data_IF_954575503564
#
_entry.id   IF_954575503564
#
_cell.length_a   1.000
_cell.length_b   1.000
_cell.length_c   1.000
_cell.angle_alpha   90.00
_cell.angle_beta   90.00
_cell.angle_gamma   90.00
#
_symmetry.space_group_name_H-M   'P 1'
#
loop_
_entity.id
_entity.type
_entity.pdbx_description
1 polymer ?
#
# COMPACT_ATOMS: atom_id res chain seq x y z
N UNK A 1 22.72 41.44 24.56
CA UNK A 1 23.00 40.18 24.67
C UNK A 1 21.67 39.10 25.47
N UNK A 2 21.12 38.38 24.42
CA UNK A 2 19.73 37.59 24.26
C UNK A 2 18.81 37.20 23.12
N UNK A 3 19.82 36.41 22.10
CA UNK A 3 18.91 36.35 20.86
C UNK A 3 18.17 35.22 21.32
N UNK A 4 17.24 35.26 21.08
CA UNK A 4 16.61 34.05 21.35
C UNK A 4 16.15 33.61 20.14
N UNK A 5 16.55 32.26 20.19
CA UNK A 5 16.49 31.23 18.31
C UNK A 5 15.13 30.35 18.96
N UNK A 6 13.86 31.46 17.71
CA UNK A 6 12.83 30.96 17.40
C UNK A 6 12.99 29.66 16.20
N UNK A 7 12.88 28.66 17.19
CA UNK A 7 12.72 27.16 16.61
C UNK A 7 11.30 27.02 15.55
N UNK A 8 11.47 26.93 14.61
CA UNK A 8 10.81 26.68 13.64
C UNK A 8 10.30 25.37 13.75
N UNK A 9 9.22 25.11 14.31
CA UNK A 9 8.87 23.11 14.29
C UNK A 9 8.36 23.20 12.58
N UNK A 10 9.33 22.58 12.14
CA UNK A 10 8.90 21.85 10.74
C UNK A 10 7.82 21.22 10.52
N UNK A 11 7.34 21.93 9.90
CA UNK A 11 5.37 20.82 9.72
C UNK A 11 5.40 20.59 8.58
N UNK A 12 6.12 19.93 7.95
CA UNK A 12 6.22 19.12 6.57
C UNK A 12 6.83 17.31 6.61
N UNK A 13 6.15 16.64 7.15
CA UNK A 13 6.13 14.86 6.89
C UNK A 13 5.04 14.56 7.35
N UNK A 14 4.36 14.66 5.96
CA UNK A 14 2.90 13.12 6.46
C UNK A 14 3.75 12.20 6.30
N UNK A 15 3.63 11.38 7.29
CA UNK A 15 4.34 9.84 7.76
C UNK A 15 3.75 8.73 7.17
N UNK A 16 3.92 7.96 6.02
CA UNK A 16 2.85 7.04 5.65
C UNK A 16 1.38 6.22 7.17
N UNK A 17 0.47 5.62 6.16
CA UNK A 17 -0.20 5.12 7.27
C UNK A 17 0.23 4.04 7.71
N UNK A 18 0.39 4.24 9.27
CA UNK A 18 1.25 3.53 10.34
C UNK A 18 -0.18 3.08 11.35
N UNK A 19 0.26 1.33 11.56
CA UNK A 19 -0.12 0.89 13.12
C UNK A 19 1.37 0.58 14.05
N UNK A 20 0.94 0.86 14.69
CA UNK A 20 2.26 0.52 16.17
C UNK A 20 2.53 -1.04 16.18
N UNK A 21 3.53 -1.10 17.09
CA UNK A 21 3.91 -2.50 17.32
C UNK A 21 3.32 -3.61 18.02
N UNK A 22 2.76 -2.96 19.39
CA UNK A 22 1.89 -3.75 19.71
C UNK A 22 0.56 -3.93 19.53
N UNK A 23 0.21 -3.69 18.44
CA UNK A 23 -1.10 -4.48 17.43
C UNK A 23 -1.06 -5.83 17.13
N UNK A 24 -2.22 -6.13 17.17
CA UNK A 24 -2.18 -7.60 16.65
C UNK A 24 -3.16 -7.53 15.71
N UNK A 25 -3.16 -8.42 14.32
CA UNK A 25 -3.88 -9.09 13.03
C UNK A 25 -4.24 -9.97 13.40
N UNK A 26 -5.18 -10.67 12.81
CA UNK A 26 -6.09 -11.56 13.02
C UNK A 26 -6.12 -12.07 11.30
N UNK A 27 -5.19 -13.07 11.47
CA UNK A 27 -5.50 -13.83 9.94
C UNK A 27 -6.27 -14.92 9.82
N UNK A 28 -6.57 -15.50 8.54
CA UNK A 28 -7.81 -15.92 7.92
C UNK A 28 -8.22 -16.96 8.15
N UNK A 29 -7.07 -17.77 9.12
CA UNK A 29 -7.38 -18.73 9.90
C UNK A 29 -8.19 -19.20 11.06
N UNK A 30 -7.81 -17.72 10.97
CA UNK A 30 -7.99 -17.00 12.97
C UNK A 30 -7.21 -17.00 13.83
N UNK A 31 -5.91 -17.35 13.51
CA UNK A 31 -4.57 -17.21 14.67
C UNK A 31 -4.63 -15.50 14.90
N UNK A 32 -4.46 -15.51 15.70
CA UNK A 32 -3.64 -13.88 15.76
C UNK A 32 -2.38 -13.55 16.48
N UNK A 33 -1.67 -13.03 15.11
CA UNK A 33 -0.81 -13.07 15.56
C UNK A 33 0.30 -11.05 15.50
N UNK A 34 1.35 -10.66 16.12
CA UNK A 34 1.55 -9.56 16.54
C UNK A 34 1.78 -9.19 14.88
N UNK A 35 1.46 -7.86 14.63
CA UNK A 35 1.60 -7.01 13.21
C UNK A 35 3.38 -6.55 12.91
N UNK A 36 4.04 -6.94 13.68
CA UNK A 36 5.58 -7.34 13.79
C UNK A 36 5.95 -8.33 13.33
N UNK A 37 5.11 -9.12 13.20
CA UNK A 37 5.25 -10.75 12.47
C UNK A 37 4.81 -11.01 10.92
N UNK A 38 3.71 -10.18 10.91
CA UNK A 38 2.91 -10.00 9.57
C UNK A 38 3.90 -9.80 8.42
N UNK A 39 4.01 -10.96 7.43
CA UNK A 39 4.46 -10.76 6.37
C UNK A 39 4.04 -10.55 5.15
N UNK A 40 4.27 -10.44 3.81
CA UNK A 40 3.80 -10.67 2.52
C UNK A 40 3.94 -12.37 2.20
N UNK A 41 2.66 -12.58 1.78
CA UNK A 41 1.92 -13.52 1.45
C UNK A 41 0.73 -14.26 2.74
N UNK A 42 1.12 -13.90 4.30
CA UNK A 42 -0.25 -13.90 5.05
C UNK A 42 -1.39 -13.41 4.22
N UNK A 43 -2.84 -14.80 4.69
CA UNK A 43 -3.80 -14.31 4.25
C UNK A 43 -4.31 -13.69 5.73
N UNK A 44 -4.74 -12.32 5.76
CA UNK A 44 -5.67 -11.87 7.05
C UNK A 44 -6.98 -11.80 6.34
N UNK A 45 -7.33 -11.90 7.53
CA UNK A 45 -8.99 -11.53 7.98
C UNK A 45 -9.21 -9.98 7.87
N UNK A 46 -10.66 -9.37 6.66
CA UNK A 46 -10.68 -8.17 6.13
C UNK A 46 -12.31 -8.17 6.32
N UNK A 47 -12.84 -7.26 5.33
CA UNK A 47 -14.07 -7.19 5.38
C UNK A 47 -14.63 -6.49 3.96
N UNK A 48 -15.65 -7.48 2.97
CA UNK A 48 -15.76 -6.85 2.06
C UNK A 48 -16.39 -5.34 2.14
N UNK A 49 -16.28 -5.51 0.50
CA UNK A 49 -16.95 -3.71 0.10
C UNK A 49 -17.96 -3.14 0.88
N UNK A 50 -19.21 -4.09 0.61
CA UNK A 50 -20.30 -3.97 1.23
C UNK A 50 -20.48 -3.78 2.90
N UNK A 51 -19.43 -4.29 3.46
CA UNK A 51 -19.56 -4.29 4.63
C UNK A 51 -20.05 -4.98 6.01
N UNK A 52 -20.54 -6.36 5.17
CA UNK A 52 -21.02 -7.46 5.26
C UNK A 52 -20.72 -8.75 5.79
N UNK A 53 -19.50 -8.62 5.30
CA UNK A 53 -18.98 -10.45 5.28
C UNK A 53 -17.44 -10.34 5.52
N UNK A 54 -16.91 -11.19 6.28
CA UNK A 54 -15.81 -11.25 6.78
C UNK A 54 -14.79 -11.53 5.46
N UNK A 55 -13.89 -11.12 4.76
CA UNK A 55 -13.13 -12.01 3.66
C UNK A 55 -11.35 -11.62 3.96
N UNK A 56 -10.68 -12.91 3.71
CA UNK A 56 -9.23 -13.02 3.61
C UNK A 56 -8.87 -12.76 2.56
N UNK A 57 -7.76 -11.76 2.75
CA UNK A 57 -7.40 -10.96 1.86
C UNK A 57 -5.66 -10.84 2.20
N UNK A 58 -5.22 -11.54 0.84
CA UNK A 58 -3.38 -11.69 0.89
C UNK A 58 -2.52 -10.50 1.09
N UNK A 59 -1.55 -10.20 2.17
CA UNK A 59 -1.10 -8.92 2.19
C UNK A 59 0.31 -9.12 1.03
N UNK A 60 -0.01 -7.90 0.20
CA UNK A 60 0.46 -7.85 -1.07
C UNK A 60 2.29 -7.33 -0.35
N UNK A 61 2.47 -6.22 0.12
CA UNK A 61 3.72 -5.17 0.57
C UNK A 61 3.44 -4.51 2.14
N UNK A 62 4.41 -4.30 2.21
CA UNK A 62 4.70 -3.16 3.31
C UNK A 62 4.82 -1.31 2.64
N UNK A 63 4.03 -0.52 2.73
CA UNK A 63 4.36 1.04 2.18
C UNK A 63 5.49 1.12 3.31
N UNK A 64 5.41 1.16 4.63
CA UNK A 64 6.50 1.14 5.91
C UNK A 64 6.23 -0.11 7.28
N UNK A 65 7.83 -0.03 7.38
CA UNK A 65 8.07 -1.36 8.17
C UNK A 65 9.21 -0.64 8.67
N UNK A 66 9.18 0.06 10.29
CA UNK A 66 10.30 0.00 10.94
C UNK A 66 10.12 0.32 12.37
N UNK A 67 10.78 -1.11 13.14
CA UNK A 67 10.87 -1.23 14.05
C UNK A 67 11.43 -0.31 15.41
N UNK A 68 12.77 0.03 15.60
CA UNK A 68 13.14 1.09 15.91
C UNK A 68 12.35 2.78 15.95
N UNK A 69 11.55 2.65 15.47
CA UNK A 69 10.96 4.05 15.57
C UNK A 69 10.24 4.71 16.03
N UNK A 70 9.54 5.55 17.40
CA UNK A 70 8.84 5.92 17.86
C UNK A 70 8.48 7.26 17.19
N UNK A 71 6.20 7.38 17.37
CA UNK A 71 6.29 8.29 15.95
C UNK A 71 4.44 8.63 17.68
N UNK A 72 4.38 9.59 17.20
CA UNK A 72 2.56 10.01 17.89
C UNK A 72 1.71 9.20 17.25
N UNK A 73 0.49 8.35 17.65
CA UNK A 73 0.11 8.10 17.69
C UNK A 73 -1.55 8.03 18.42
N UNK A 74 -2.72 8.37 17.29
CA UNK A 74 -3.99 8.41 18.00
C UNK A 74 -4.64 6.30 18.57
N UNK A 75 -4.85 6.66 19.95
CA UNK A 75 -5.22 5.37 20.03
C UNK A 75 -6.65 5.65 20.51
N UNK A 76 -7.46 5.07 19.72
CA UNK A 76 -8.63 5.21 19.23
C UNK A 76 -9.40 3.84 20.65
N UNK A 77 -10.13 4.68 21.44
CA UNK A 77 -10.55 3.22 22.34
C UNK A 77 -12.15 3.01 22.16
N UNK A 78 -12.58 1.74 22.16
CA UNK A 78 -14.14 2.23 21.66
C UNK A 78 -14.88 1.75 23.37
N UNK A 79 -16.23 1.72 23.24
CA UNK A 79 -17.14 1.27 24.56
C UNK A 79 -17.06 -0.08 24.71
N UNK A 80 -17.02 -0.99 23.83
CA UNK A 80 -16.93 -2.30 24.31
C UNK A 80 -15.44 -2.64 24.67
N UNK A 81 -14.44 -1.89 24.92
CA UNK A 81 -12.71 -2.09 25.37
C UNK A 81 -11.94 -2.34 23.76
N UNK A 82 -12.70 -2.27 22.63
CA UNK A 82 -11.44 -2.82 21.77
C UNK A 82 -10.69 -1.59 21.50
N UNK A 83 -9.22 -1.57 21.15
CA UNK A 83 -8.85 -0.55 20.97
C UNK A 83 -8.03 -0.48 19.50
N UNK A 84 -7.34 0.53 18.84
CA UNK A 84 -6.46 0.84 17.99
C UNK A 84 -5.94 1.91 17.75
N UNK A 85 -4.42 1.63 17.63
CA UNK A 85 -3.61 2.99 17.48
C UNK A 85 -2.78 3.45 16.63
N UNK A 86 -3.17 4.25 15.05
CA UNK A 86 -2.50 4.64 13.88
C UNK A 86 -1.86 5.91 13.96
N UNK A 87 -1.17 6.36 12.97
CA UNK A 87 -0.56 7.15 12.55
C UNK A 87 -1.81 8.55 12.14
N UNK A 88 -1.51 10.04 12.56
CA UNK A 88 -2.51 10.94 12.97
C UNK A 88 -3.57 10.81 11.30
N UNK A 89 -2.92 10.75 10.47
CA UNK A 89 -3.40 10.61 8.41
C UNK A 89 -3.95 9.44 8.52
N UNK A 90 -4.04 8.34 9.10
CA UNK A 90 -4.35 6.95 8.98
C UNK A 90 -5.64 7.14 8.85
N UNK A 91 -6.49 6.50 7.77
CA UNK A 91 -8.00 6.49 7.72
C UNK A 91 -8.57 5.10 8.10
N UNK A 92 -9.42 5.65 9.31
CA UNK A 92 -10.30 4.19 10.42
C UNK A 92 -11.66 3.94 9.77
N UNK A 93 -11.66 3.09 9.47
CA UNK A 93 -13.28 2.86 9.00
C UNK A 93 -14.42 3.12 10.33
N UNK A 94 -15.61 3.73 9.69
CA UNK A 94 -16.41 4.19 10.62
C UNK A 94 -17.33 3.86 9.87
N UNK A 95 -19.08 3.96 10.52
CA UNK A 95 -20.27 3.53 10.43
C UNK A 95 -20.43 3.73 9.09
N UNK A 96 -21.52 3.78 7.99
CA UNK A 96 -21.96 3.88 6.88
C UNK A 96 -20.73 3.76 6.10
N UNK A 97 -19.76 2.98 5.90
CA UNK A 97 -19.11 2.49 4.62
C UNK A 97 -18.00 3.37 4.79
N UNK A 98 -17.63 4.94 6.06
CA UNK A 98 -16.84 5.76 5.75
C UNK A 98 -15.55 5.38 6.44
N UNK A 99 -14.95 6.18 5.66
CA UNK A 99 -13.28 6.10 6.54
C UNK A 99 -13.20 7.63 6.53
N UNK A 100 -12.31 8.59 8.17
CA UNK A 100 -11.73 9.28 8.69
C UNK A 100 -10.78 9.42 9.12
N UNK A 101 -9.54 10.28 8.62
CA UNK A 101 -8.24 10.22 9.38
C UNK A 101 -8.26 10.48 10.83
N UNK A 102 -7.32 10.07 11.55
CA UNK A 102 -7.14 9.99 13.08
C UNK A 102 -7.58 10.97 13.62
N UNK A 103 -6.43 11.61 13.25
CA UNK A 103 -6.75 13.24 13.87
C UNK A 103 -7.91 13.62 13.64
N UNK A 104 -8.69 13.59 12.53
CA UNK A 104 -10.11 14.29 12.52
C UNK A 104 -11.46 13.10 13.35
N UNK A 105 -11.23 12.23 13.99
CA UNK A 105 -11.65 11.61 14.58
C UNK A 105 -12.04 12.18 16.15
N UNK A 106 -13.54 11.95 16.31
CA UNK A 106 -14.31 12.76 17.64
C UNK A 106 -15.21 11.76 18.00
N UNK A 107 -15.59 11.68 19.30
CA UNK A 107 -16.65 11.16 19.95
C UNK A 107 -17.92 10.95 19.60
N UNK A 108 -18.37 11.75 18.25
CA UNK A 108 -19.57 11.28 17.48
C UNK A 108 -19.66 10.17 16.30
N UNK A 109 -18.07 9.25 16.35
CA UNK A 109 -18.28 8.55 15.68
C UNK A 109 -18.47 7.17 16.07
N UNK A 110 -18.52 6.49 15.57
CA UNK A 110 -18.61 4.79 15.68
C UNK A 110 -17.91 4.35 14.86
N UNK A 111 -16.83 2.89 15.79
CA UNK A 111 -15.67 2.04 14.74
C UNK A 111 -16.48 0.73 14.30
N UNK A 112 -16.02 0.17 13.17
CA UNK A 112 -16.65 -1.22 13.08
C UNK A 112 -15.70 -2.41 14.03
N UNK A 113 -16.32 -3.19 14.82
CA UNK A 113 -15.24 -4.26 15.51
C UNK A 113 -15.91 -5.02 15.22
N UNK A 114 -15.01 -6.69 14.67
CA UNK A 114 -15.07 -8.07 14.31
C UNK A 114 -15.93 -8.50 16.08
N UNK A 115 -16.95 -9.41 15.33
CA UNK A 115 -17.66 -10.25 15.66
C UNK A 115 -19.14 -9.44 16.72
N UNK A 116 -19.00 -8.06 16.32
CA UNK A 116 -20.71 -7.12 17.19
C UNK A 116 -21.10 -6.96 15.75
N UNK A 117 -22.07 -7.03 15.38
CA UNK A 117 -23.41 -6.75 14.22
C UNK A 117 -23.45 -5.56 14.36
N UNK A 118 -22.72 -4.64 14.76
CA UNK A 118 -23.26 -2.93 15.00
C UNK A 118 -21.56 -2.11 14.91
N UNK A 119 -22.08 -0.84 14.78
CA UNK A 119 -21.03 0.23 15.23
C UNK A 119 -20.79 0.22 16.52
N UNK A 120 -19.88 0.44 17.25
CA UNK A 120 -19.25 0.53 18.62
C UNK A 120 -18.80 1.99 18.83
N UNK A 121 -19.28 2.73 19.27
CA UNK A 121 -19.23 4.20 19.64
C UNK A 121 -17.53 4.31 20.28
N UNK A 122 -16.99 5.77 19.93
CA UNK A 122 -15.49 6.09 20.48
C UNK A 122 -16.09 6.33 22.11
N UNK A 123 -14.97 5.72 22.96
CA UNK A 123 -15.04 5.79 24.18
C UNK A 123 -13.88 6.86 24.58
N UNK A 124 -12.75 6.66 23.80
CA UNK A 124 -11.53 7.83 24.58
C UNK A 124 -10.54 8.18 23.23
N UNK A 125 -9.61 9.07 23.25
CA UNK A 125 -8.94 9.23 21.54
C UNK A 125 -7.72 9.97 22.45
N UNK A 126 -6.91 9.18 22.56
CA UNK A 126 -5.63 9.64 23.23
C UNK A 126 -4.19 9.69 22.07
N UNK A 127 -3.23 11.22 22.52
CA UNK A 127 -2.43 10.79 21.71
C UNK A 127 -1.21 10.30 22.32
N UNK A 128 -0.20 9.21 22.10
CA UNK A 128 1.13 8.80 22.49
C UNK A 128 2.10 8.49 21.83
N UNK A 129 3.03 8.56 22.38
CA UNK A 129 4.06 7.79 21.61
C UNK A 129 4.43 6.53 21.38
N UNK A 130 4.35 5.77 20.59
CA UNK A 130 4.06 4.31 20.24
C UNK A 130 5.29 4.00 19.40
N UNK A 131 6.22 2.83 19.52
CA UNK A 131 7.28 2.38 19.19
C UNK A 131 6.48 1.44 17.85
N UNK A 132 7.30 2.01 16.82
CA UNK A 132 7.63 0.59 15.49
C UNK A 132 6.26 1.51 14.87
N UNK A 133 6.26 1.21 13.30
CA UNK A 133 5.36 1.86 12.30
C UNK A 133 5.25 0.45 11.54
N UNK A 134 4.13 0.12 11.13
CA UNK A 134 4.25 -0.89 10.50
C UNK A 134 3.01 -0.42 8.96
N UNK A 135 2.99 -0.67 7.90
CA UNK A 135 1.51 -0.02 7.02
C UNK A 135 1.81 -1.38 5.72
N UNK A 136 1.21 -2.17 6.36
CA UNK A 136 0.52 -3.48 5.28
C UNK A 136 0.07 -3.16 4.74
N UNK A 137 -0.10 -3.56 2.96
CA UNK A 137 -1.26 -3.58 2.56
C UNK A 137 -1.60 -4.62 1.45
N UNK A 138 -3.20 -4.78 1.89
CA UNK A 138 -3.91 -5.79 1.58
C UNK A 138 -3.90 -5.60 -0.10
N UNK A 139 -4.99 -6.84 -0.81
CA UNK A 139 -5.32 -7.22 -1.90
C UNK A 139 -6.76 -6.51 -1.36
N UNK A 140 -7.50 -6.63 -1.01
CA UNK A 140 -8.84 -5.54 -0.16
C UNK A 140 -8.11 -4.44 0.04
N UNK A 141 -7.19 -3.51 0.66
CA UNK A 141 -6.76 -2.67 0.75
C UNK A 141 -7.37 -2.35 2.20
N UNK A 142 -7.90 -3.45 2.92
CA UNK A 142 -8.46 -3.31 4.20
C UNK A 142 -7.61 -4.25 5.33
N UNK A 143 -8.00 -3.98 6.41
CA UNK A 143 -7.14 -5.08 7.39
C UNK A 143 -8.03 -5.22 8.74
N UNK A 144 -8.08 -6.07 9.06
CA UNK A 144 -8.37 -6.39 10.59
C UNK A 144 -7.36 -5.90 12.15
N UNK A 145 -7.43 -5.48 12.97
CA UNK A 145 -6.35 -4.76 13.87
C UNK A 145 -7.03 -4.87 14.99
N UNK A 146 -6.37 -5.95 16.01
CA UNK A 146 -7.27 -6.06 17.46
C UNK A 146 -8.79 -5.67 17.08
N UNK A 147 -8.97 -6.85 16.28
CA UNK A 147 -10.75 -6.63 15.87
C UNK A 147 -11.81 -5.05 15.63
N UNK A 148 -10.56 -4.58 15.24
CA UNK A 148 -11.03 -3.30 14.72
C UNK A 148 -10.28 -3.04 13.04
N UNK A 149 -11.79 -2.81 12.43
CA UNK A 149 -11.46 -2.58 11.01
C UNK A 149 -10.91 -0.96 10.06
N UNK A 150 -9.75 -1.52 9.31
CA UNK A 150 -9.05 -0.24 9.84
C UNK A 150 -8.60 -0.06 7.92
N UNK A 151 -8.07 1.35 6.90
CA UNK A 151 -7.65 1.11 5.98
C UNK A 151 -6.08 0.64 5.86
N UNK A 152 -5.51 0.33 5.00
CA UNK A 152 -4.34 0.13 4.60
C UNK A 152 -3.58 1.35 4.15
N UNK A 153 -4.45 2.50 3.76
CA UNK A 153 -4.24 4.20 3.49
C UNK A 153 -4.03 5.28 3.74
N UNK A 154 -3.49 6.26 4.24
CA UNK A 154 -3.70 7.45 4.84
C UNK A 154 -4.06 8.68 4.24
N UNK A 155 -4.58 9.96 4.67
CA UNK A 155 -4.12 11.18 3.69
C UNK A 155 -2.85 11.20 3.53
N UNK A 156 -1.76 11.87 2.47
CA UNK A 156 -0.75 12.35 2.34
C UNK A 156 -0.80 13.10 1.37
N UNK A 157 0.14 13.98 0.96
CA UNK A 157 0.40 15.14 -0.30
C UNK A 157 -0.24 14.60 -1.20
N UNK A 158 -0.76 13.73 -1.78
CA UNK A 158 -1.06 13.48 -3.06
C UNK A 158 -3.07 13.64 -2.85
N UNK A 159 -3.47 13.67 -1.26
CA UNK A 159 -4.40 14.05 -1.06
C UNK A 159 -5.53 12.70 -1.33
N UNK A 160 -7.26 12.62 -1.34
CA UNK A 160 -7.72 11.42 -1.98
C UNK A 160 -8.49 10.38 -0.98
N UNK A 161 -9.16 10.14 -0.76
CA UNK A 161 -10.06 9.01 0.12
C UNK A 161 -9.69 7.75 -0.51
N UNK A 162 -9.95 6.56 0.94
CA UNK A 162 -9.42 5.58 0.72
C UNK A 162 -9.39 4.97 -0.73
N UNK A 163 -10.43 5.02 -1.50
CA UNK A 163 -11.14 4.36 -2.63
C UNK A 163 -9.78 5.09 -3.63
N UNK A 164 -9.78 6.16 -3.83
CA UNK A 164 -8.33 6.95 -4.75
C UNK A 164 -7.34 6.61 -4.60
N UNK A 165 -6.63 6.47 -3.32
CA UNK A 165 -5.49 5.74 -2.78
C UNK A 165 -5.86 4.38 -3.02
N UNK A 166 -6.56 3.44 -3.32
CA UNK A 166 -6.82 1.73 -3.37
C UNK A 166 -6.35 1.92 -4.65
N UNK A 167 -7.25 2.77 -5.55
CA UNK A 167 -6.81 2.70 -7.35
C UNK A 167 -5.24 3.25 -7.47
N UNK A 168 -4.59 4.11 -6.96
CA UNK A 168 -3.65 4.15 -6.92
C UNK A 168 -2.31 3.21 -6.83
N UNK A 169 -2.64 2.52 -5.76
CA UNK A 169 -1.87 1.18 -5.37
C UNK A 169 -1.89 0.25 -5.75
N UNK A 170 -2.96 0.46 -7.08
CA UNK A 170 -3.17 -1.03 -8.02
C UNK A 170 -2.26 -1.54 -8.66
N UNK A 171 -1.67 -0.64 -9.84
CA UNK A 171 -0.52 -1.37 -10.19
C UNK A 171 0.68 -2.06 -9.43
N UNK A 172 0.80 -1.76 -7.85
CA UNK A 172 1.82 -2.23 -7.45
C UNK A 172 1.05 -3.65 -6.77
N UNK A 173 0.01 -3.30 -6.54
CA UNK A 173 -0.45 -4.92 -6.22
C UNK A 173 -0.51 -5.92 -7.63
N UNK A 174 -0.82 -5.33 -8.82
CA UNK A 174 -0.61 -5.95 -9.73
C UNK A 174 0.30 -6.70 -10.32
N UNK A 175 1.60 -5.64 -9.99
CA UNK A 175 2.60 -6.26 -10.12
C UNK A 175 3.46 -7.38 -9.30
N UNK A 176 2.84 -7.69 -7.68
CA UNK A 176 2.90 -8.41 -6.83
C UNK A 176 2.45 -9.43 -7.66
N UNK A 177 1.05 -9.81 -7.90
CA UNK A 177 0.47 -10.83 -8.76
C UNK A 177 1.02 -11.41 -9.31
N UNK A 178 1.96 -10.98 -10.46
CA UNK A 178 2.65 -11.23 -11.98
C UNK A 178 3.63 -11.89 -11.52
N UNK A 179 4.60 -11.22 -10.30
CA UNK A 179 5.86 -11.62 -10.35
C UNK A 179 5.38 -13.13 -9.34
N UNK A 180 3.84 -13.17 -8.15
CA UNK A 180 4.42 -14.25 -7.66
C UNK A 180 3.93 -15.37 -8.64
N UNK A 181 3.06 -15.40 -8.94
CA UNK A 181 2.03 -16.17 -9.59
C UNK A 181 2.21 -16.31 -11.24
N UNK A 182 2.70 -15.78 -11.94
CA UNK A 182 3.42 -15.90 -13.47
C UNK A 182 4.82 -16.01 -13.20
N UNK A 183 5.66 -15.20 -12.66
CA UNK A 183 6.82 -15.21 -12.58
C UNK A 183 7.90 -16.20 -11.54
N UNK A 184 7.21 -16.53 -10.77
CA UNK A 184 7.22 -17.41 -9.29
C UNK A 184 7.93 -17.14 -8.53
N UNK A 185 8.15 -16.06 -8.41
CA UNK A 185 9.17 -14.77 -7.41
C UNK A 185 9.10 -15.32 -5.36
N UNK A 186 9.43 -15.59 -4.87
CA UNK A 186 8.64 -15.77 -3.60
C UNK A 186 7.88 -14.45 -3.42
N UNK A 187 7.24 -14.47 -1.66
CA UNK A 187 6.51 -12.95 -1.56
C UNK A 187 7.45 -12.87 -0.43
N UNK A 188 8.86 -13.24 -0.16
CA UNK A 188 9.77 -12.39 0.72
C UNK A 188 10.58 -11.38 0.51
N UNK A 189 10.84 -11.35 -1.09
CA UNK A 189 10.84 -10.12 -1.58
C UNK A 189 10.13 -8.67 -1.30
N UNK A 190 8.94 -8.92 -0.84
CA UNK A 190 8.34 -7.62 -0.57
C UNK A 190 7.96 -7.51 0.59
N UNK A 191 8.52 -8.76 1.68
CA UNK A 191 8.78 -7.96 3.26
C UNK A 191 9.80 -6.66 3.27
N UNK A 192 9.97 -5.79 3.46
CA UNK A 192 10.27 -4.70 3.98
C UNK A 192 11.30 -5.38 5.35
N UNK A 193 12.96 -5.17 4.43
CA UNK A 193 14.03 -4.63 5.64
C UNK A 193 13.32 -3.92 6.88
N UNK A 194 13.18 -4.41 8.36
CA UNK A 194 12.43 -3.94 9.46
C UNK A 194 13.37 -2.48 10.03
N UNK A 195 13.99 -2.43 9.44
CA UNK A 195 14.99 -1.13 9.59
C UNK A 195 15.52 0.07 7.89
N UNK A 196 14.83 -0.70 7.22
CA UNK A 196 14.76 0.20 5.51
C UNK A 196 14.20 1.06 5.15
N UNK A 197 13.45 2.21 5.34
CA UNK A 197 12.82 2.58 4.36
C UNK A 197 12.69 2.76 2.80
N UNK A 198 13.20 1.64 1.79
CA UNK A 198 13.73 1.91 0.72
C UNK A 198 13.54 0.74 -0.24
N UNK A 199 11.93 0.45 0.02
CA UNK A 199 11.59 -0.75 -0.25
C UNK A 199 11.43 -0.32 -2.53
N UNK A 200 10.99 0.78 -2.36
CA UNK A 200 11.20 0.92 -3.63
C UNK A 200 12.52 1.33 -4.35
N UNK A 201 13.32 1.11 -3.79
CA UNK A 201 14.83 1.40 -4.50
C UNK A 201 14.88 -0.36 -4.38
N UNK A 202 15.00 -1.38 -3.63
CA UNK A 202 14.71 -2.58 -3.74
C UNK A 202 14.29 -3.08 -4.82
N UNK A 203 12.71 -2.99 -5.38
CA UNK A 203 12.15 -3.23 -6.09
C UNK A 203 13.02 -2.64 -7.23
N UNK A 204 13.03 -1.08 -7.47
CA UNK A 204 13.96 -0.44 -8.74
C UNK A 204 15.58 -1.40 -8.83
N UNK A 205 15.75 -1.54 -8.30
CA UNK A 205 17.31 -2.31 -7.64
C UNK A 205 16.93 -4.32 -8.21
N UNK A 206 16.10 -4.77 -8.02
CA UNK A 206 15.82 -5.99 -8.73
C UNK A 206 15.26 -6.21 -9.54
N UNK A 207 14.07 -4.78 -10.20
CA UNK A 207 13.22 -5.34 -11.05
C UNK A 207 13.64 -4.51 -12.39
N UNK A 208 13.68 -2.53 -11.83
CA UNK A 208 14.25 -1.93 -12.89
C UNK A 208 15.57 -2.21 -14.01
N UNK A 209 16.09 -3.67 -13.49
CA UNK A 209 17.17 -4.57 -14.81
C UNK A 209 16.45 -5.38 -15.34
N UNK A 210 14.87 -5.66 -15.19
CA UNK A 210 14.33 -6.41 -15.85
C UNK A 210 13.25 -5.75 -16.63
N UNK A 211 12.95 -4.47 -15.90
CA UNK A 211 12.18 -3.79 -16.74
C UNK A 211 12.77 -2.75 -17.99
N UNK A 212 14.02 -2.30 -17.70
CA UNK A 212 14.96 -2.04 -18.90
C UNK A 212 15.11 -3.02 -19.80
N UNK A 213 15.28 -3.79 -19.59
CA UNK A 213 15.86 -5.21 -19.97
C UNK A 213 14.43 -5.35 -21.31
N UNK A 214 13.30 -5.68 -20.61
CA UNK A 214 12.15 -5.96 -21.47
C UNK A 214 11.82 -4.47 -22.19
N UNK A 215 12.26 -3.13 -21.76
CA UNK A 215 11.90 -2.24 -22.70
C UNK A 215 12.90 -2.21 -24.07
N UNK A 216 13.98 -2.56 -23.89
CA UNK A 216 14.86 -2.53 -24.27
C UNK A 216 14.72 -3.41 -25.71
N UNK A 217 14.28 -4.51 -25.30
CA UNK A 217 13.77 -6.18 -26.09
C UNK A 217 12.94 -5.80 -27.16
N UNK A 218 11.96 -4.74 -26.07
CA UNK A 218 10.91 -4.44 -27.22
C UNK A 218 10.88 -3.53 -27.76
N UNK A 219 11.96 -2.44 -28.37
CA UNK A 219 12.02 -1.53 -28.81
C UNK A 219 13.35 -2.38 -29.63
N UNK A 220 14.00 -3.13 -29.40
CA UNK A 220 14.87 -4.04 -30.37
C UNK A 220 13.91 -4.83 -31.58
N UNK A 221 13.03 -5.29 -31.45
CA UNK A 221 11.92 -6.19 -31.98
C UNK A 221 11.20 -5.16 -32.69
N UNK A 222 10.96 -4.00 -32.20
CA UNK A 222 10.08 -3.08 -33.02
C UNK A 222 11.16 -2.02 -33.97
N UNK A 223 12.11 -1.83 -33.72
CA UNK A 223 13.62 -1.64 -34.88
C UNK A 223 13.55 -2.78 -35.71
N UNK A 224 13.90 -3.92 -35.56
CA UNK A 224 13.70 -5.18 -36.47
C UNK A 224 12.29 -5.20 -37.61
N UNK A 225 11.51 -5.23 -36.89
CA UNK A 225 9.79 -5.09 -37.52
C UNK A 225 9.62 -4.22 -38.72
N UNK A 226 10.88 -2.45 -38.21
CA UNK A 226 10.19 -1.21 -39.29
C UNK A 226 11.92 -1.67 -40.05
N UNK A 227 12.59 -2.30 -40.08
CA UNK A 227 13.72 -2.92 -41.04
C UNK A 227 13.10 -3.75 -42.04
N UNK A 228 12.26 -4.51 -41.82
CA UNK A 228 11.71 -5.95 -42.09
C UNK A 228 10.72 -4.92 -42.85
N UNK A 229 9.97 -4.18 -42.40
CA UNK A 229 8.61 -3.63 -43.53
C UNK A 229 9.84 -2.71 -44.99
N UNK A 230 11.01 -1.92 -44.57
CA UNK A 230 12.10 -1.36 -45.29
C UNK A 230 12.15 -1.99 -46.77
N UNK A 231 12.59 -3.20 -46.05
CA UNK A 231 12.98 -4.24 -46.82
C UNK A 231 12.14 -4.69 -47.48
N UNK A 232 11.07 -4.84 -47.41
CA UNK A 232 9.86 -5.53 -48.37
C UNK A 232 9.24 -4.38 -49.15
N UNK A 233 9.16 -3.01 -48.94
CA UNK A 233 8.98 -1.80 -49.48
C UNK A 233 10.01 -1.56 -50.48
N UNK A 234 11.26 -1.74 -50.18
CA UNK A 234 12.30 -1.65 -51.28
C UNK A 234 12.33 -2.73 -51.97
N UNK A 235 12.10 -4.18 -51.95
CA UNK A 235 11.48 -4.45 -52.92
C UNK A 235 10.38 -4.76 -53.84
N UNK A 236 9.28 -4.21 -53.17
CA UNK A 236 8.28 -3.99 -54.35
C UNK A 236 8.69 -2.45 -54.87
N UNK A 237 9.15 -1.58 -54.44
CA UNK A 237 9.52 -0.59 -55.04
C UNK A 237 10.76 -0.74 -56.37
N UNK A 238 11.80 -1.57 -56.09
CA UNK A 238 12.85 -1.14 -56.91
C UNK A 238 12.70 -2.15 -58.06
N UNK A 239 11.61 -3.62 -58.71
CA UNK A 239 11.42 -3.67 -59.53
C UNK A 239 10.95 -2.77 -60.84
N UNK A 240 9.61 -1.50 -59.57
CA UNK A 240 8.67 -0.88 -60.32
C UNK A 240 9.44 0.32 -61.07
N UNK A 241 10.82 0.94 -59.99
CA UNK A 241 11.95 1.80 -60.36
C UNK A 241 12.43 1.52 -61.50
N UNK A 242 13.49 0.24 -62.12
CA UNK A 242 13.75 -0.15 -62.86
C UNK A 242 12.86 -0.30 -64.29
N UNK A 243 11.51 -0.29 -64.45
CA UNK A 243 10.53 -0.76 -65.39
C UNK A 243 10.52 0.39 -65.97
N UNK A 244 10.43 1.78 -65.01
CA UNK A 244 10.22 3.22 -65.90
C UNK A 244 11.65 3.83 -66.26
N UNK A 245 13.00 3.01 -65.81
CA UNK A 245 14.03 3.86 -65.72
C UNK A 245 14.23 3.04 -67.49
N UNK A 246 14.02 2.47 -67.90
CA UNK A 246 14.77 1.23 -68.87
C UNK A 246 13.37 1.05 -70.29
N UNK A 247 12.80 1.67 -70.24
CA UNK A 247 11.58 2.28 -71.06
C UNK A 247 11.62 3.82 -71.47
#
# INVERSE_FOLDING_TARGET
MGTTTNTTVATDTTEPPCFSADQHVTLANGQIISIQNLAAGDHVLTMSDDGKRFVASEVAFFIHAEMNRTSVFYTVTTVSGHQISVTPDHYIRVENNGYIIASQLTLNYSLFVAHLNHPVRIRSIKKEFKAGLFSPVTFAGTILVNDVFASCYCLNNLRGTHYEKHHLYAPFRLWYYIAKYYLRFGSDIYDMPRDNIHWAIGIYVHYGHYVVFIYRSLRALFLMSLIEFFIRISEIIHPILIKHVYY
#
